data_IF_701702377041
#
_entry.id   IF_701702377041
#
_cell.length_a   1.000
_cell.length_b   1.000
_cell.length_c   1.000
_cell.angle_alpha   90.00
_cell.angle_beta   90.00
_cell.angle_gamma   90.00
#
_symmetry.space_group_name_H-M   'P 1'
#
loop_
_entity.id
_entity.type
_entity.pdbx_description
1 polymer ?
#
# COMPACT_ATOMS: atom_id res chain seq x y z
N UNK A 1 8.52 -8.65 5.45
CA UNK A 1 8.35 -7.53 4.57
C UNK A 1 10.06 -7.44 3.51
N UNK A 2 10.08 -7.28 2.11
CA UNK A 2 11.46 -6.75 1.82
C UNK A 2 10.88 -5.84 1.11
N UNK A 3 11.87 -4.93 0.54
CA UNK A 3 11.72 -3.95 0.09
C UNK A 3 12.34 -4.45 -1.34
N UNK A 4 10.94 -4.70 -2.64
CA UNK A 4 11.94 -4.91 -3.56
C UNK A 4 12.56 -3.61 -4.80
N UNK A 5 13.51 -3.65 -5.35
CA UNK A 5 13.94 -2.87 -6.35
C UNK A 5 13.93 -3.62 -7.29
N UNK A 6 13.16 -2.38 -8.78
CA UNK A 6 12.68 -2.93 -9.58
C UNK A 6 13.30 -1.56 -10.82
N UNK A 7 14.12 -1.65 -11.50
CA UNK A 7 14.49 -0.64 -12.41
C UNK A 7 13.97 0.81 -11.72
N UNK A 8 14.28 0.98 -10.57
CA UNK A 8 14.18 2.66 -9.57
C UNK A 8 12.60 2.43 -9.29
N UNK A 9 11.90 1.89 -9.16
CA UNK A 9 10.75 1.49 -8.32
C UNK A 9 10.46 0.68 -7.50
N UNK A 10 10.69 1.52 -5.95
CA UNK A 10 10.34 0.50 -5.05
C UNK A 10 9.35 -0.04 -4.89
N UNK A 11 9.49 -1.37 -4.67
CA UNK A 11 7.63 -2.13 -4.22
C UNK A 11 7.63 -2.84 -3.12
N UNK A 12 6.58 -2.29 -2.23
CA UNK A 12 6.26 -3.15 -0.86
C UNK A 12 5.65 -4.59 -1.73
N UNK A 13 5.65 -5.42 -0.74
CA UNK A 13 4.81 -6.40 -1.50
C UNK A 13 4.14 -6.79 -0.09
N UNK A 14 2.39 -6.55 0.14
CA UNK A 14 1.51 -6.73 0.52
C UNK A 14 1.14 -8.37 1.06
N UNK A 15 1.07 -8.89 2.15
CA UNK A 15 0.88 -10.23 2.60
C UNK A 15 -0.71 -10.52 1.83
N UNK A 16 -1.19 -11.28 1.46
CA UNK A 16 -2.24 -11.92 0.76
C UNK A 16 -3.16 -11.82 2.17
N UNK A 17 -2.99 -12.45 3.65
CA UNK A 17 -3.38 -11.72 4.40
C UNK A 17 -4.20 -10.68 4.75
N UNK A 18 -3.32 -9.94 4.71
CA UNK A 18 -3.52 -8.49 5.02
C UNK A 18 -4.45 -7.83 3.69
N UNK A 19 -4.05 -8.02 2.69
CA UNK A 19 -4.72 -7.06 1.71
C UNK A 19 -6.26 -8.10 2.14
N UNK A 20 -6.77 -9.19 2.50
CA UNK A 20 -8.19 -9.86 2.54
C UNK A 20 -8.81 -9.04 3.83
N UNK A 21 -8.37 -8.92 4.54
CA UNK A 21 -8.72 -8.24 5.95
C UNK A 21 -8.58 -6.91 5.60
N UNK A 22 -8.50 -6.31 4.98
CA UNK A 22 -8.12 -4.68 4.84
C UNK A 22 -9.48 -4.69 3.48
N UNK A 23 -9.70 -5.82 2.36
CA UNK A 23 -10.44 -5.92 1.54
C UNK A 23 -10.04 -5.26 0.45
N UNK A 24 -9.15 -5.17 0.00
CA UNK A 24 -7.94 -4.47 -1.00
C UNK A 24 -7.82 -5.61 -2.21
N UNK A 25 -8.46 -4.87 -3.38
CA UNK A 25 -8.38 -6.34 -4.46
C UNK A 25 -7.74 -6.00 -5.47
N UNK A 26 -7.53 -6.52 -6.73
CA UNK A 26 -6.46 -6.09 -7.76
C UNK A 26 -7.43 -5.14 -8.59
N UNK A 27 -6.12 -3.98 -8.72
CA UNK A 27 -7.13 -2.63 -9.25
C UNK A 27 -7.58 -1.49 -7.61
N UNK A 28 -6.99 -2.16 -6.63
CA UNK A 28 -7.57 -1.21 -5.50
C UNK A 28 -5.63 0.46 -5.63
N UNK A 29 -6.63 1.48 -5.52
CA UNK A 29 -5.86 2.14 -5.80
C UNK A 29 -4.87 2.50 -4.04
N UNK A 30 -3.75 2.74 -3.78
CA UNK A 30 -3.66 2.91 -2.35
C UNK A 30 -2.02 3.73 -2.49
N UNK A 31 -2.38 4.63 -1.07
CA UNK A 31 -1.22 5.40 -1.51
C UNK A 31 -0.58 5.36 0.49
N UNK A 32 0.84 5.32 0.25
CA UNK A 32 1.62 5.50 1.76
C UNK A 32 1.74 7.08 1.90
N UNK A 33 0.93 6.92 3.26
CA UNK A 33 1.09 8.35 3.64
C UNK A 33 1.89 8.40 5.07
N UNK A 34 2.80 9.49 5.34
CA UNK A 34 3.11 9.62 6.86
C UNK A 34 1.67 10.03 7.63
N UNK A 35 1.39 9.41 8.85
CA UNK A 35 0.79 9.81 9.74
C UNK A 35 1.22 10.92 10.83
N UNK A 36 0.30 11.43 11.56
CA UNK A 36 0.88 12.15 12.85
C UNK A 36 2.03 11.94 13.36
N UNK A 37 2.17 10.63 13.68
CA UNK A 37 3.02 10.14 14.55
C UNK A 37 4.52 9.65 14.04
N UNK A 38 4.83 10.00 12.59
CA UNK A 38 6.06 9.80 11.67
C UNK A 38 5.64 8.23 11.81
N UNK A 39 5.01 7.68 11.54
CA UNK A 39 4.85 6.42 10.78
C UNK A 39 4.34 6.19 9.49
N UNK A 40 4.73 5.75 8.25
CA UNK A 40 4.15 5.26 7.50
C UNK A 40 3.20 4.25 7.19
N UNK A 41 2.05 4.67 6.91
CA UNK A 41 0.66 3.74 6.71
C UNK A 41 0.56 3.89 5.45
N UNK A 42 -0.61 2.42 5.02
CA UNK A 42 -0.81 2.03 3.42
C UNK A 42 -2.27 2.50 3.40
N UNK A 43 -2.84 3.96 3.07
CA UNK A 43 -4.24 4.12 3.26
C UNK A 43 -4.59 3.53 1.47
N UNK A 44 -6.25 3.47 1.12
CA UNK A 44 -7.12 3.05 -0.01
C UNK A 44 -7.48 4.53 -0.16
N UNK A 45 -7.16 4.78 -1.27
CA UNK A 45 -7.52 6.37 -1.96
C UNK A 45 -8.99 5.59 -2.72
N UNK A 46 -10.15 6.18 -2.51
CA UNK A 46 -11.56 6.15 -3.31
C UNK A 46 -11.27 7.48 -4.40
N UNK A 47 -11.11 7.02 -5.91
CA UNK A 47 -11.25 8.35 -6.73
C UNK A 47 -13.10 8.79 -6.96
N UNK A 48 -12.76 9.73 -6.22
CA UNK A 48 -14.32 10.54 -6.56
C UNK A 48 -14.32 11.04 -8.01
N UNK A 49 -14.70 10.32 -8.65
CA UNK A 49 -15.77 10.55 -10.25
C UNK A 49 -16.43 12.43 -9.53
#
# INVERSE_FOLDING_TARGET
>A
MKLQDNKGQYKLTIPKDLAKVKGWKQGTELAVVMNQEGDLVIKEIKKKR
#
